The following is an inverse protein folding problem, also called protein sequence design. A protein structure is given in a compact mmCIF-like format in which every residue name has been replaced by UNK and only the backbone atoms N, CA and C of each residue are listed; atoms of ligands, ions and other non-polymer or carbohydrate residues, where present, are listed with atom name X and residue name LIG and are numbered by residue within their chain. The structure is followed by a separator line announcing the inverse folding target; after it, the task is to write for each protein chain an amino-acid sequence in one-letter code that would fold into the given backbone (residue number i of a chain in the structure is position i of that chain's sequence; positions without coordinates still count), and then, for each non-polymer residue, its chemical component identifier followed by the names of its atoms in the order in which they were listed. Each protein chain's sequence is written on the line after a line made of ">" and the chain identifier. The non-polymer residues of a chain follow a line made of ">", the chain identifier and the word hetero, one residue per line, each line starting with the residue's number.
data_IF_741830709461
#
_entry.id   IF_741830709461
#
_cell.length_a   1.000
_cell.length_b   1.000
_cell.length_c   1.000
_cell.angle_alpha   90.00
_cell.angle_beta   90.00
_cell.angle_gamma   90.00
#
_symmetry.space_group_name_H-M   'P 1'
#
loop_
_entity.id
_entity.type
_entity.pdbx_description
1 polymer ?
#
# COMPACT_ATOMS: atom_id res chain seq x y z
N UNK A 1 12.70 15.53 6.91
CA UNK A 1 11.00 15.03 7.44
C UNK A 1 9.89 15.63 6.72
N UNK A 2 10.13 17.07 6.01
CA UNK A 2 9.25 17.27 5.21
C UNK A 2 9.28 16.64 4.41
N UNK A 3 10.24 16.29 3.46
CA UNK A 3 10.56 14.88 2.31
C UNK A 3 9.80 13.57 2.20
N UNK A 4 10.08 13.44 3.93
CA UNK A 4 9.62 11.93 4.24
C UNK A 4 7.62 12.07 3.64
N UNK A 5 7.04 13.45 4.58
CA UNK A 5 6.21 13.39 4.50
C UNK A 5 5.37 13.58 2.93
N UNK A 6 5.96 14.59 2.27
CA UNK A 6 5.89 14.51 0.66
C UNK A 6 6.28 13.36 0.06
N UNK A 7 6.89 12.15 -0.04
CA UNK A 7 6.78 11.21 -0.63
C UNK A 7 5.79 9.84 0.06
N UNK A 8 5.25 9.75 1.33
CA UNK A 8 4.51 9.18 1.85
C UNK A 8 3.03 9.83 1.35
N UNK A 9 2.92 10.66 1.38
CA UNK A 9 1.61 11.49 0.19
C UNK A 9 1.35 11.10 -0.97
N UNK A 10 2.44 11.51 -1.90
CA UNK A 10 2.56 10.66 -3.03
C UNK A 10 2.36 9.36 -3.48
N UNK A 11 2.81 8.99 -2.74
CA UNK A 11 2.98 7.07 -2.60
C UNK A 11 1.38 6.48 -2.26
N UNK A 12 0.66 7.41 -1.39
CA UNK A 12 -0.88 6.78 -0.63
C UNK A 12 -1.21 7.48 -2.56
N UNK A 13 -1.54 8.56 -2.25
CA UNK A 13 -2.02 9.26 -3.31
C UNK A 13 -2.03 8.16 -5.01
N UNK A 14 -0.84 7.44 -4.94
CA UNK A 14 -1.27 6.75 -6.04
C UNK A 14 -1.34 5.40 -5.82
N UNK A 15 -1.15 4.49 -4.29
CA UNK A 15 -1.41 3.22 -4.15
C UNK A 15 -2.82 2.56 -3.87
N UNK A 16 -3.53 3.99 -3.28
CA UNK A 16 -5.08 3.60 -3.02
C UNK A 16 -5.74 3.33 -3.89
N UNK A 17 -6.32 4.50 -5.41
CA UNK A 17 -6.87 3.75 -6.71
C UNK A 17 -6.32 2.46 -7.43
N UNK A 18 -5.42 1.89 -7.23
CA UNK A 18 -4.33 0.87 -7.40
C UNK A 18 -5.22 -0.47 -6.84
N UNK A 19 -5.25 -0.52 -5.04
CA UNK A 19 -5.57 -1.17 -4.46
C UNK A 19 -7.34 -1.78 -4.64
N UNK A 20 -8.26 0.00 -5.10
CA UNK A 20 -9.18 -0.30 -5.72
C UNK A 20 -9.95 -1.32 -6.39
N UNK A 21 -8.50 -1.24 -7.66
CA UNK A 21 -9.07 -1.97 -8.80
C UNK A 21 -8.28 -3.36 -8.96
N UNK A 22 -7.91 -4.35 -7.49
CA UNK A 22 -7.17 -5.21 -7.71
C UNK A 22 -8.31 -6.69 -8.24
N UNK A 23 -8.22 -7.59 -8.75
CA UNK A 23 -8.98 -8.49 -9.30
C UNK A 23 -8.15 -9.64 -8.18
N UNK A 24 -8.38 -10.44 -7.35
CA UNK A 24 -8.21 -11.42 -6.56
C UNK A 24 -8.36 -12.90 -7.78
N UNK A 25 -7.47 -13.47 -7.78
CA UNK A 25 -7.53 -15.11 -8.10
C UNK A 25 -7.64 -15.82 -7.41
N UNK A 26 -7.15 -16.20 -5.92
CA UNK A 26 -7.15 -16.66 -4.69
C UNK A 26 -7.29 -16.73 -3.34
N UNK A 27 -7.37 -17.63 -2.56
CA UNK A 27 -7.80 -16.90 -1.40
C UNK A 27 -5.86 -16.10 -0.45
N UNK A 28 -5.04 -16.56 -1.47
CA UNK A 28 -3.74 -16.01 -1.06
C UNK A 28 -3.88 -14.20 -1.29
N UNK A 29 -4.31 -14.02 -2.62
CA UNK A 29 -4.62 -12.74 -3.08
C UNK A 29 -5.90 -12.20 -1.97
N UNK A 30 -6.49 -12.60 -1.69
CA UNK A 30 -7.04 -11.65 -0.39
C UNK A 30 -6.71 -11.47 1.01
N UNK A 31 -5.71 -12.19 1.00
CA UNK A 31 -4.96 -12.08 2.16
C UNK A 31 -3.91 -11.13 1.78
N UNK A 32 -3.05 -11.04 1.11
CA UNK A 32 -2.50 -10.09 0.31
C UNK A 32 -3.32 -8.62 0.16
N UNK A 33 -4.63 -8.57 -0.54
CA UNK A 33 -5.23 -7.41 -0.14
C UNK A 33 -5.00 -6.52 0.54
N UNK A 34 -5.76 -7.52 1.94
CA UNK A 34 -6.19 -7.23 3.30
C UNK A 34 -5.07 -6.41 4.13
N UNK A 35 -3.69 -7.33 3.81
CA UNK A 35 -2.73 -6.64 4.11
C UNK A 35 -2.50 -5.47 3.79
N UNK A 36 -2.54 -5.12 2.49
CA UNK A 36 -2.06 -4.16 1.87
C UNK A 36 -2.96 -2.73 2.17
N UNK A 37 -4.22 -2.84 2.67
CA UNK A 37 -5.06 -2.04 3.04
C UNK A 37 -4.94 -1.52 4.22
N UNK A 38 -4.39 -2.53 5.42
CA UNK A 38 -3.84 -2.39 6.92
C UNK A 38 -2.78 -1.66 6.36
N UNK A 39 -1.86 -1.89 5.55
CA UNK A 39 -0.18 -1.22 5.73
C UNK A 39 -0.60 0.54 5.70
N UNK A 40 -1.88 0.60 4.30
CA UNK A 40 -2.37 1.48 3.95
C UNK A 40 -2.91 3.01 5.07
N UNK A 41 -3.76 1.94 5.99
CA UNK A 41 -4.49 2.16 7.24
C UNK A 41 -3.19 3.07 8.04
N UNK A 42 -2.51 2.16 8.65
CA UNK A 42 -1.16 2.27 9.40
C UNK A 42 -0.38 3.13 8.97
N UNK A 43 0.07 3.60 7.50
CA UNK A 43 0.78 4.84 6.83
C UNK A 43 -0.64 6.05 7.27
N UNK A 44 -1.57 6.52 6.84
CA UNK A 44 -2.15 6.98 7.52
C UNK A 44 -2.44 7.48 8.85
N UNK A 45 -2.46 6.86 9.59
CA UNK A 45 -2.40 7.26 10.87
C UNK A 45 -0.95 7.65 11.46
N UNK A 46 0.37 7.09 10.89
CA UNK A 46 1.48 7.58 11.80
C UNK A 46 1.71 9.12 10.59
N UNK A 47 0.88 9.50 9.70
CA UNK A 47 1.41 10.47 8.92
C UNK A 47 0.54 11.62 9.61
N UNK A 48 -0.94 11.10 10.00
CA UNK A 48 -1.73 12.23 11.47
C UNK A 48 -1.00 12.76 12.63
N UNK A 49 -0.41 11.29 12.93
CA UNK A 49 0.44 11.26 14.07
C UNK A 49 1.91 12.06 14.21
N UNK A 50 2.55 12.63 12.86
CA UNK A 50 3.52 13.18 12.65
C UNK A 50 4.87 12.04 12.72
N UNK A 51 4.82 10.95 12.50
CA UNK A 51 5.79 9.69 12.92
C UNK A 51 5.78 9.47 11.43
N UNK A 52 6.21 10.07 11.23
CA UNK A 52 6.88 10.20 9.37
C UNK A 52 7.85 9.31 8.67
N UNK A 53 8.58 8.42 9.71
CA UNK A 53 9.11 6.91 9.77
C UNK A 53 8.24 6.23 9.58
N UNK A 54 7.26 5.89 10.34
CA UNK A 54 6.62 4.58 10.07
C UNK A 54 5.66 4.96 8.94
N UNK A 55 5.09 5.97 9.01
CA UNK A 55 4.27 6.43 7.67
C UNK A 55 4.65 6.06 6.78
N UNK A 56 6.23 6.35 6.36
CA UNK A 56 6.82 6.12 5.15
C UNK A 56 6.94 4.36 4.89
N UNK A 57 7.43 3.93 6.03
CA UNK A 57 7.92 2.58 6.33
C UNK A 57 6.30 1.46 5.68
N UNK A 58 5.23 1.88 6.57
CA UNK A 58 3.83 1.60 6.35
C UNK A 58 3.59 1.69 4.58
N UNK A 59 3.78 2.72 4.60
CA UNK A 59 3.22 2.92 2.64
C UNK A 59 4.26 1.88 1.74
N UNK A 60 5.37 1.71 1.91
CA UNK A 60 6.12 0.98 1.44
C UNK A 60 5.98 -0.51 1.39
N UNK A 61 5.97 -0.75 2.37
CA UNK A 61 5.12 -2.61 2.78
C UNK A 61 4.17 -2.66 1.62
N UNK A 62 3.21 -1.92 1.79
CA UNK A 62 1.81 -2.34 0.95
C UNK A 62 2.39 -1.87 -0.70
N UNK A 63 3.31 -0.83 -0.83
CA UNK A 63 3.97 -0.98 -2.33
C UNK A 63 4.80 -2.40 -2.62
N UNK A 64 5.54 -2.54 -1.84
CA UNK A 64 6.48 -3.73 -1.95
C UNK A 64 4.99 -5.16 -2.37
N UNK A 65 4.19 -5.23 -1.47
CA UNK A 65 3.30 -6.64 -1.14
C UNK A 65 2.63 -6.45 -2.84
N UNK A 66 2.19 -5.25 -3.29
CA UNK A 66 1.74 -5.10 -4.57
C UNK A 66 2.03 -5.92 -5.19
N UNK A 67 3.34 -5.13 -5.37
CA UNK A 67 4.10 -5.48 -6.71
C UNK A 67 4.56 -6.71 -6.54
N UNK A 68 4.99 -7.31 -5.54
CA UNK A 68 5.48 -9.24 -5.19
C UNK A 68 4.02 -9.40 -5.77
N UNK A 69 2.99 -9.61 -6.03
CA UNK A 69 1.72 -10.30 -5.97
C UNK A 69 1.30 -10.54 -7.31
N UNK A 70 1.48 -8.77 -7.95
CA UNK A 70 1.26 -8.55 -9.50
C UNK A 70 2.32 -9.76 -10.11
N UNK A 71 3.57 -9.56 -9.79
CA UNK A 71 4.98 -10.59 -10.25
C UNK A 71 4.56 -11.67 -9.93
N UNK A 72 3.92 -12.57 -8.97
CA UNK A 72 3.69 -13.82 -8.35
C UNK A 72 2.32 -13.92 -9.43
N UNK A 73 1.63 -13.26 -10.07
CA UNK A 73 0.13 -13.11 -10.88
C UNK A 73 -0.73 -14.22 -9.55
N UNK A 74 -0.15 -13.86 -8.11
CA UNK A 74 -1.00 -13.39 -7.19
C UNK A 74 -2.46 -12.96 -6.98
N UNK A 75 -2.24 -11.90 -7.29
CA UNK A 75 -3.24 -10.55 -7.78
C UNK A 75 -3.10 -10.38 -9.26
N UNK A 76 -4.05 -9.19 -9.88
CA UNK A 76 -4.05 -8.12 -11.70
C UNK A 76 -4.77 -6.94 -10.76
N UNK A 77 -3.70 -6.07 -11.36
CA UNK A 77 -4.35 -4.34 -11.44
C UNK A 77 -5.13 -4.37 -12.95
N UNK A 78 -6.61 -4.24 -12.63
CA UNK A 78 -6.92 -3.59 -13.87
C UNK A 78 -6.12 -1.83 -13.96
N UNK A 79 -6.00 -1.73 -15.53
CA UNK A 79 -5.25 -0.43 -15.68
C UNK A 79 -6.56 0.17 -17.02
#
# INVERSE_FOLDING_TARGET
>A
MEKLKEETLKMLEKIEPLVDRIKITDEKGEEMLTNMKAYIADSKHFLNNKDFIKAFESVVWSWAILEICEELEVLKIEK
#
